data_IF_665650306072
#
_entry.id   IF_665650306072
#
_cell.length_a   1.000
_cell.length_b   1.000
_cell.length_c   1.000
_cell.angle_alpha   90.00
_cell.angle_beta   90.00
_cell.angle_gamma   90.00
#
_symmetry.space_group_name_H-M   'P 1'
#
loop_
_entity.id
_entity.type
_entity.pdbx_description
1 polymer ?
#
# COMPACT_ATOMS: atom_id res chain seq x y z
N UNK A 1 9.17 -27.23 10.41
CA UNK A 1 8.58 -26.07 11.22
C UNK A 1 6.75 -25.45 11.51
N UNK A 2 6.52 -24.77 12.37
CA UNK A 2 5.53 -24.51 13.04
C UNK A 2 4.52 -23.73 11.77
N UNK A 3 3.47 -24.22 11.76
CA UNK A 3 2.82 -23.32 10.21
C UNK A 3 2.77 -22.09 10.12
N UNK A 4 2.48 -21.13 11.13
CA UNK A 4 2.52 -20.22 11.93
C UNK A 4 4.05 -19.49 11.05
N UNK A 5 5.01 -19.98 11.28
CA UNK A 5 6.60 -19.72 10.48
C UNK A 5 6.93 -19.75 9.45
N UNK A 6 5.77 -20.72 8.68
CA UNK A 6 6.34 -20.63 7.35
C UNK A 6 4.96 -20.16 6.64
N UNK A 7 3.86 -19.45 7.19
CA UNK A 7 3.11 -18.58 6.47
C UNK A 7 3.64 -16.95 6.67
N UNK A 8 4.42 -17.12 7.52
CA UNK A 8 5.17 -15.46 8.14
C UNK A 8 6.14 -15.49 7.19
N UNK A 9 7.53 -16.36 6.80
CA UNK A 9 8.29 -16.67 5.86
C UNK A 9 7.86 -16.27 4.39
N UNK A 10 6.75 -17.20 3.77
CA UNK A 10 6.16 -16.79 2.35
C UNK A 10 5.68 -15.50 2.39
N UNK A 11 5.05 -14.59 3.42
CA UNK A 11 4.59 -13.62 3.55
C UNK A 11 5.62 -12.53 3.19
N UNK A 12 6.97 -12.52 3.78
CA UNK A 12 8.22 -12.00 3.71
C UNK A 12 8.41 -11.76 2.61
N UNK A 13 9.22 -13.23 1.76
CA UNK A 13 9.18 -13.31 0.53
C UNK A 13 8.12 -12.86 -0.48
N UNK A 14 6.72 -12.86 -0.43
CA UNK A 14 6.01 -11.97 -1.36
C UNK A 14 6.22 -10.53 -0.87
N UNK A 15 6.28 -9.77 0.26
CA UNK A 15 6.75 -8.49 0.55
C UNK A 15 7.95 -8.15 -0.55
N UNK A 16 8.75 -9.15 -0.09
CA UNK A 16 10.42 -8.38 -0.91
C UNK A 16 10.39 -8.69 -2.36
N UNK A 17 9.87 -10.33 -3.34
CA UNK A 17 9.43 -9.94 -4.81
C UNK A 17 8.59 -8.90 -4.77
N UNK A 18 7.59 -8.43 -4.65
CA UNK A 18 6.64 -7.29 -4.95
C UNK A 18 7.66 -5.76 -4.29
N UNK A 19 8.21 -6.09 -3.68
CA UNK A 19 8.74 -4.64 -3.68
C UNK A 19 10.54 -4.53 -4.59
N UNK A 20 11.02 -5.77 -4.66
CA UNK A 20 11.95 -5.51 -5.94
C UNK A 20 11.46 -5.10 -7.17
N UNK A 21 10.29 -5.79 -7.79
CA UNK A 21 9.65 -5.77 -9.00
C UNK A 21 9.36 -4.61 -9.23
N UNK A 22 8.81 -3.48 -8.05
CA UNK A 22 8.34 -2.56 -7.86
C UNK A 22 9.10 -1.36 -7.74
N UNK A 23 10.39 -1.75 -7.71
CA UNK A 23 11.66 -0.47 -7.14
C UNK A 23 11.94 0.23 -8.10
N UNK A 24 11.52 0.19 -9.37
CA UNK A 24 11.88 1.25 -10.87
C UNK A 24 11.06 2.68 -10.42
N UNK A 25 11.42 3.98 -10.28
CA UNK A 25 11.41 5.11 -10.24
C UNK A 25 9.98 5.42 -11.56
N UNK A 26 9.20 5.80 -11.28
CA UNK A 26 7.93 6.36 -12.01
C UNK A 26 7.29 7.42 -12.04
N UNK A 27 7.27 8.11 -12.81
CA UNK A 27 6.90 9.65 -12.96
C UNK A 27 5.18 9.37 -13.30
N UNK A 28 4.15 10.17 -12.05
CA UNK A 28 2.89 9.91 -11.96
C UNK A 28 2.78 11.74 -12.13
N UNK A 29 1.62 11.82 -12.87
CA UNK A 29 1.36 13.28 -13.52
C UNK A 29 0.03 13.09 -13.04
N UNK A 30 -0.86 13.67 -12.37
CA UNK A 30 -1.16 13.83 -11.24
C UNK A 30 -2.49 15.20 -11.17
N UNK A 31 -3.20 15.39 -12.09
CA UNK A 31 -3.86 17.02 -11.99
C UNK A 31 -3.10 18.42 -12.00
N UNK A 32 -2.69 18.95 -11.16
CA UNK A 32 -1.23 19.98 -11.46
C UNK A 32 -0.02 19.41 -10.55
N UNK A 33 -0.18 18.18 -10.03
CA UNK A 33 1.31 17.70 -9.73
C UNK A 33 1.72 16.71 -9.81
N UNK A 34 3.21 16.30 -9.77
CA UNK A 34 3.93 15.53 -10.88
C UNK A 34 4.55 15.10 -9.28
N UNK A 35 5.01 13.83 -9.76
CA UNK A 35 5.33 12.95 -8.74
C UNK A 35 6.89 11.73 -9.31
N UNK A 36 7.91 11.70 -9.28
CA UNK A 36 8.76 10.58 -9.13
C UNK A 36 9.27 9.91 -7.89
N UNK A 37 9.00 8.85 -8.20
CA UNK A 37 9.35 8.21 -6.87
C UNK A 37 9.51 6.45 -7.08
N UNK A 38 9.47 5.69 -6.86
CA UNK A 38 9.51 4.38 -6.89
C UNK A 38 8.22 3.63 -6.83
N UNK A 39 7.89 2.66 -8.37
CA UNK A 39 6.60 2.31 -7.76
C UNK A 39 5.74 1.61 -6.72
N UNK A 40 6.76 1.21 -5.93
CA UNK A 40 6.25 0.49 -4.73
C UNK A 40 5.93 1.32 -3.73
N UNK A 41 6.24 2.68 -3.49
CA UNK A 41 5.73 3.91 -2.79
C UNK A 41 4.59 4.14 -3.18
N UNK A 42 4.37 4.16 -4.49
CA UNK A 42 2.84 4.63 -5.25
C UNK A 42 2.42 3.86 -4.67
N UNK A 43 2.57 2.84 -4.42
CA UNK A 43 1.19 1.61 -4.75
C UNK A 43 0.78 1.51 -2.86
N UNK A 44 1.80 1.20 -2.34
CA UNK A 44 1.83 1.22 -0.75
C UNK A 44 1.23 2.54 0.13
N UNK A 45 1.50 3.58 -0.80
CA UNK A 45 1.40 5.05 -0.15
C UNK A 45 -0.46 5.20 -0.67
N UNK A 46 -0.63 5.13 -2.11
CA UNK A 46 -2.33 5.10 -2.56
C UNK A 46 -2.79 4.29 -1.74
N UNK A 47 -2.68 3.01 -1.49
CA UNK A 47 -3.78 2.10 -0.69
C UNK A 47 -3.72 2.59 0.28
N UNK A 48 -2.31 2.88 1.37
CA UNK A 48 -2.61 3.41 2.76
C UNK A 48 -3.46 4.75 2.61
N UNK A 49 -3.30 5.73 1.99
CA UNK A 49 -4.39 6.77 2.35
C UNK A 49 -5.82 6.63 1.80
N UNK A 50 -5.96 5.35 0.42
CA UNK A 50 -7.25 4.83 0.45
C UNK A 50 -7.73 4.10 1.85
N UNK A 51 -7.24 3.12 2.38
CA UNK A 51 -7.82 2.56 3.77
C UNK A 51 -7.65 3.97 4.93
N UNK A 52 -7.09 4.77 4.74
CA UNK A 52 -7.31 5.76 5.92
C UNK A 52 -8.66 6.21 5.95
N UNK A 53 -8.74 7.12 4.39
CA UNK A 53 -9.81 7.45 3.20
C UNK A 53 -11.11 6.45 4.45
N UNK A 54 -11.48 5.45 4.03
CA UNK A 54 -12.36 4.46 4.06
C UNK A 54 -12.57 4.32 5.87
N UNK A 55 -11.88 4.38 6.31
CA UNK A 55 -11.72 4.09 7.81
C UNK A 55 -12.29 5.71 8.23
N UNK A 56 -11.99 6.63 8.15
CA UNK A 56 -12.74 8.20 8.50
C UNK A 56 -13.87 7.99 8.03
N UNK A 57 -14.57 7.63 6.67
CA UNK A 57 -15.78 7.47 6.16
C UNK A 57 -16.77 6.69 6.79
N UNK A 58 -16.18 5.69 7.58
CA UNK A 58 -17.09 4.34 8.57
C UNK A 58 -17.08 5.05 9.43
N UNK A 59 -15.97 5.67 10.47
CA UNK A 59 -16.60 6.30 11.71
C UNK A 59 -17.29 7.22 11.53
N UNK A 60 -17.17 8.40 10.80
CA UNK A 60 -18.25 9.51 10.08
C UNK A 60 -19.90 9.14 10.13
N UNK A 61 -19.93 7.85 9.63
CA UNK A 61 -21.46 7.22 9.09
C UNK A 61 -21.83 6.62 10.52
N UNK A 62 -20.95 6.13 11.41
CA UNK A 62 -21.24 5.27 12.30
C UNK A 62 -21.64 6.57 13.57
N UNK A 63 -21.66 7.81 13.47
CA UNK A 63 -21.19 9.14 14.28
C UNK A 63 -22.89 9.88 13.90
N UNK A 64 -23.40 9.55 12.55
CA UNK A 64 -24.65 10.63 12.06
C UNK A 64 -25.71 9.47 12.08
N UNK A 65 -25.61 8.08 13.03
CA UNK A 65 -26.52 7.25 13.05
C UNK A 65 -26.98 6.85 14.90
#
# INVERSE_FOLDING_TARGET
MKFKTLIAIVFVALIVIFSVQNSEVTNVNFLFWKLSMSRVLIILGSFGIGVLVGILVSITKKISL
#
